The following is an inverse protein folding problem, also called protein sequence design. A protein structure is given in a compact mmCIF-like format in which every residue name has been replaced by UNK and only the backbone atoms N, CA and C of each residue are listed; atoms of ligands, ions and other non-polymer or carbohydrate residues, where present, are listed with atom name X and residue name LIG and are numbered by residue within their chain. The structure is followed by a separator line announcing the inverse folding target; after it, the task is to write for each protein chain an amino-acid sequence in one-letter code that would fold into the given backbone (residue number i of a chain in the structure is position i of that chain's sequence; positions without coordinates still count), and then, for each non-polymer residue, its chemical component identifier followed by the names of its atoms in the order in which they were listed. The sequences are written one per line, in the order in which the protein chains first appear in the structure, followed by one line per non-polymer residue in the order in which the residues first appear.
data_IF_233750130172
#
_entry.id   IF_233750130172
#
_cell.length_a   1.000
_cell.length_b   1.000
_cell.length_c   1.000
_cell.angle_alpha   90.00
_cell.angle_beta   90.00
_cell.angle_gamma   90.00
#
_symmetry.space_group_name_H-M   'P 1'
#
loop_
_entity.id
_entity.type
_entity.pdbx_description
1 polymer ?
#
# COMPACT_ATOMS: atom_id res chain seq x y z
N UNK A 1 12.66 7.64 0.31
CA UNK A 1 11.96 8.42 -1.55
C UNK A 1 13.03 8.17 -2.35
N UNK A 2 13.16 7.34 -3.22
CA UNK A 2 14.06 7.76 -4.55
C UNK A 2 13.91 8.81 -5.64
N UNK A 3 13.54 10.15 -5.38
CA UNK A 3 13.43 10.96 -6.34
C UNK A 3 14.53 11.51 -6.06
N UNK A 4 15.39 12.31 -7.16
CA UNK A 4 16.13 13.05 -7.19
C UNK A 4 15.90 14.40 -7.97
N UNK A 5 16.66 15.38 -7.88
CA UNK A 5 16.08 16.54 -7.88
C UNK A 5 15.23 16.61 -9.33
N UNK A 6 16.49 15.94 -10.29
CA UNK A 6 16.03 16.77 -11.82
C UNK A 6 14.76 15.56 -12.85
N UNK A 7 14.36 14.59 -11.59
CA UNK A 7 12.51 14.04 -11.94
C UNK A 7 12.12 14.46 -12.96
N UNK A 8 11.65 14.27 -14.27
CA UNK A 8 10.91 14.57 -15.36
C UNK A 8 9.65 14.36 -14.55
N UNK A 9 8.29 14.84 -14.97
CA UNK A 9 7.27 15.12 -14.27
C UNK A 9 6.58 13.85 -15.09
N UNK A 10 6.89 13.36 -15.87
CA UNK A 10 6.18 11.75 -15.99
C UNK A 10 6.87 10.72 -15.21
N UNK A 11 8.22 10.88 -14.96
CA UNK A 11 8.61 9.84 -13.98
C UNK A 11 8.17 9.71 -12.37
N UNK A 12 7.09 10.62 -12.23
CA UNK A 12 6.62 10.57 -10.73
C UNK A 12 5.69 9.96 -10.96
N UNK A 13 5.11 8.75 -12.10
CA UNK A 13 3.79 7.92 -12.22
C UNK A 13 2.82 8.67 -11.49
N UNK A 14 2.00 7.70 -11.11
CA UNK A 14 0.54 7.82 -10.29
C UNK A 14 0.67 9.00 -9.44
N UNK A 15 1.63 9.11 -8.89
CA UNK A 15 2.00 9.87 -7.78
C UNK A 15 1.25 11.51 -7.73
N UNK A 16 1.85 11.80 -9.20
CA UNK A 16 0.63 12.77 -9.59
C UNK A 16 -0.04 13.16 -9.29
N UNK A 17 -1.28 12.04 -9.52
CA UNK A 17 -2.69 12.30 -9.15
C UNK A 17 -2.96 12.53 -7.56
N UNK A 18 -1.83 11.66 -6.88
CA UNK A 18 -2.36 11.52 -5.49
C UNK A 18 -1.53 12.99 -4.68
N UNK A 19 -0.88 14.02 -5.55
CA UNK A 19 -0.84 15.59 -5.21
C UNK A 19 -1.95 16.25 -5.44
N UNK A 20 -2.84 16.03 -6.66
CA UNK A 20 -3.80 16.61 -6.62
C UNK A 20 -4.78 16.63 -6.24
N UNK A 21 -4.73 15.42 -5.05
CA UNK A 21 -6.42 15.24 -3.92
C UNK A 21 -5.90 15.95 -2.95
N UNK A 22 -6.96 16.80 -2.40
CA UNK A 22 -6.99 17.48 -1.20
C UNK A 22 -6.38 16.53 -0.01
N UNK A 23 -5.78 16.68 0.88
CA UNK A 23 -5.31 16.27 2.35
C UNK A 23 -5.77 15.85 2.73
N UNK A 24 -7.79 16.33 3.14
CA UNK A 24 -8.25 15.54 3.56
C UNK A 24 -8.78 14.22 2.86
N UNK A 25 -8.76 14.37 1.62
CA UNK A 25 -9.36 12.98 0.79
C UNK A 25 -7.91 11.63 0.67
N UNK A 26 -6.59 12.35 1.48
CA UNK A 26 -5.42 11.06 1.18
C UNK A 26 -5.22 10.37 2.73
N UNK A 27 -6.39 10.99 3.73
CA UNK A 27 -6.57 10.10 4.54
C UNK A 27 -7.95 9.75 4.97
N UNK A 28 -7.94 7.93 3.55
CA UNK A 28 -9.25 7.78 3.75
C UNK A 28 -9.42 6.60 5.52
N UNK A 29 -10.97 6.85 6.30
CA UNK A 29 -10.77 6.37 7.11
C UNK A 29 -10.70 4.85 7.23
N UNK A 30 -10.69 3.92 6.32
CA UNK A 30 -10.77 2.29 5.55
C UNK A 30 -9.09 1.97 6.05
N UNK A 31 -8.24 3.07 5.30
CA UNK A 31 -6.85 2.97 5.73
C UNK A 31 -6.30 3.16 6.90
N UNK A 32 -6.81 4.19 7.38
CA UNK A 32 -6.21 4.84 8.68
C UNK A 32 -5.89 4.08 10.23
N UNK A 33 -6.69 2.82 10.30
CA UNK A 33 -6.12 1.67 11.18
C UNK A 33 -4.83 0.89 11.00
N UNK A 34 -4.30 0.94 9.46
CA UNK A 34 -3.19 0.30 9.61
C UNK A 34 -1.87 0.89 9.40
N UNK A 35 -2.52 2.82 9.45
CA UNK A 35 -1.37 3.44 9.11
C UNK A 35 -0.91 3.44 10.71
N UNK A 36 -1.36 2.71 11.98
CA UNK A 36 -0.91 3.11 13.31
C UNK A 36 0.35 2.46 13.38
N UNK A 37 1.14 3.32 14.08
CA UNK A 37 2.73 2.37 14.74
C UNK A 37 2.82 1.15 14.67
N UNK A 38 1.57 0.94 15.28
CA UNK A 38 1.34 -1.04 16.02
C UNK A 38 1.27 -1.85 14.37
N UNK A 39 0.71 -1.08 13.79
CA UNK A 39 0.82 -1.95 12.29
C UNK A 39 1.81 -1.93 11.04
N UNK A 40 2.89 -1.37 11.44
CA UNK A 40 3.71 -0.89 10.46
C UNK A 40 4.39 -2.06 9.63
N UNK A 41 4.31 -2.97 10.24
CA UNK A 41 4.47 -3.94 9.50
C UNK A 41 3.55 -4.56 8.65
N UNK A 42 2.43 -4.95 8.86
CA UNK A 42 1.10 -4.35 8.15
C UNK A 42 1.21 -3.88 6.91
N UNK A 43 0.98 -2.67 7.15
CA UNK A 43 1.32 -1.51 6.04
C UNK A 43 2.29 -1.78 5.10
N UNK A 44 3.86 -2.16 5.43
CA UNK A 44 4.38 -2.40 4.49
C UNK A 44 3.88 -3.68 4.04
N UNK A 45 3.99 -4.77 4.69
CA UNK A 45 3.32 -5.88 3.87
C UNK A 45 2.45 -5.52 2.97
N UNK A 46 0.89 -5.26 3.05
CA UNK A 46 0.26 -4.67 1.89
C UNK A 46 1.16 -3.88 0.92
N UNK A 47 1.97 -2.81 0.98
CA UNK A 47 2.31 -1.91 -0.15
C UNK A 47 3.20 -2.81 -0.89
N UNK A 48 4.00 -3.46 -0.23
CA UNK A 48 5.03 -4.45 -1.26
C UNK A 48 4.42 -5.53 -1.77
N UNK A 49 3.14 -6.30 -1.32
CA UNK A 49 2.28 -6.76 -2.05
C UNK A 49 1.13 -6.25 -3.25
N UNK A 50 1.06 -5.11 -3.24
CA UNK A 50 0.49 -4.10 -4.34
C UNK A 50 1.14 -3.60 -5.45
N UNK A 51 2.78 -3.25 -4.60
CA UNK A 51 3.49 -2.79 -6.00
C UNK A 51 4.13 -3.87 -6.21
N UNK A 52 4.12 -5.45 -5.75
CA UNK A 52 4.08 -6.79 -6.74
C UNK A 52 2.79 -7.21 -7.61
N UNK A 53 2.48 -6.29 -7.63
CA UNK A 53 0.88 -6.67 -8.41
C UNK A 53 -0.34 -7.65 -7.85
N UNK A 54 -0.06 -7.53 -6.71
CA UNK A 54 -0.57 -8.94 -5.67
C UNK A 54 -0.27 -10.11 -6.13
N UNK A 55 1.18 -10.51 -6.53
CA UNK A 55 2.01 -11.63 -6.72
C UNK A 55 2.39 -12.18 -5.23
N UNK A 56 1.64 -13.05 -5.02
CA UNK A 56 2.25 -13.67 -3.96
C UNK A 56 3.29 -14.56 -3.52
N UNK A 57 3.93 -15.27 -4.53
CA UNK A 57 5.77 -15.67 -4.64
C UNK A 57 6.23 -14.25 -4.74
N UNK A 58 6.29 -13.11 -6.11
CA UNK A 58 7.20 -12.14 -5.59
C UNK A 58 7.53 -11.27 -4.73
N UNK A 59 5.88 -11.20 -3.64
CA UNK A 59 5.91 -10.25 -2.47
C UNK A 59 6.64 -11.07 -1.55
N UNK A 60 6.52 -12.31 -1.44
CA UNK A 60 7.16 -13.37 -0.24
C UNK A 60 8.86 -13.42 -0.54
N UNK A 61 8.99 -13.35 -1.69
CA UNK A 61 10.61 -13.15 -1.73
C UNK A 61 11.00 -11.95 -1.58
N UNK A 62 10.30 -10.42 -1.80
CA UNK A 62 10.88 -9.32 -1.57
C UNK A 62 10.86 -8.87 -0.29
N UNK A 63 10.19 -9.50 0.67
CA UNK A 63 10.33 -9.64 1.78
C UNK A 63 11.07 -10.33 2.29
N UNK A 64 11.86 -11.51 1.87
CA UNK A 64 12.39 -12.29 3.11
C UNK A 64 11.33 -13.17 3.85
N UNK A 65 10.13 -13.86 3.57
CA UNK A 65 9.21 -14.35 4.63
C UNK A 65 8.30 -15.46 3.76
N UNK A 66 8.30 -16.62 4.55
CA UNK A 66 7.18 -17.72 3.63
C UNK A 66 6.19 -16.95 3.05
N UNK A 67 5.32 -18.07 2.26
CA UNK A 67 4.11 -17.40 1.90
C UNK A 67 2.70 -17.29 2.69
N UNK A 68 2.97 -18.39 3.59
CA UNK A 68 2.18 -18.91 4.93
C UNK A 68 2.15 -17.35 5.63
N UNK A 69 3.54 -16.80 6.07
CA UNK A 69 3.34 -15.73 6.81
C UNK A 69 3.15 -14.60 6.10
N UNK A 70 3.33 -14.61 4.82
CA UNK A 70 2.33 -14.14 4.26
C UNK A 70 1.17 -13.34 4.17
N UNK A 71 0.37 -14.68 3.93
CA UNK A 71 -1.16 -14.98 3.72
C UNK A 71 -1.79 -13.94 5.11
N UNK A 72 -0.65 -14.71 6.31
CA UNK A 72 -1.63 -14.91 7.35
C UNK A 72 -1.80 -13.13 7.67
N UNK A 73 -0.12 -12.13 7.28
CA UNK A 73 -0.24 -10.59 7.49
C UNK A 73 -1.99 -10.24 6.72
N UNK A 74 -1.75 -10.63 5.09
CA UNK A 74 -2.58 -9.81 4.00
C UNK A 74 -4.05 -10.40 5.04
N UNK A 75 -4.26 -11.47 5.29
CA UNK A 75 -6.00 -11.64 6.08
C UNK A 75 -5.60 -10.52 7.37
N UNK A 76 -4.54 -10.45 7.99
CA UNK A 76 -5.06 -9.13 8.88
C UNK A 76 -4.98 -7.93 8.64
N UNK A 77 -4.69 -7.40 7.01
CA UNK A 77 -5.32 -6.09 6.84
C UNK A 77 -6.70 -6.26 6.38
N UNK A 78 -7.15 -7.35 5.68
CA UNK A 78 -8.58 -7.27 5.64
C UNK A 78 -9.32 -7.13 6.47
N UNK A 79 -8.72 -8.07 7.74
CA UNK A 79 -9.73 -7.78 9.13
C UNK A 79 -9.49 -6.40 9.85
N UNK A 80 -8.28 -5.42 9.21
CA UNK A 80 -8.00 -4.33 9.94
C UNK A 80 -8.82 -3.42 8.98
N UNK A 81 -8.58 -3.40 7.94
CA UNK A 81 -9.39 -2.70 6.84
C UNK A 81 -11.11 -2.60 6.59
N UNK A 82 -11.35 -4.07 6.52
CA UNK A 82 -12.97 -4.11 5.84
C UNK A 82 -12.78 -4.68 4.82
N UNK A 83 -11.41 -4.57 3.62
CA UNK A 83 -11.18 -4.50 2.20
C UNK A 83 -10.67 -5.77 2.29
N UNK A 84 -11.49 -6.31 0.45
CA UNK A 84 -11.09 -7.43 -0.54
C UNK A 84 -9.91 -7.45 -0.76
N UNK A 85 -8.59 -8.14 -0.36
CA UNK A 85 -7.54 -8.00 -1.39
C UNK A 85 -7.99 -8.87 -2.77
N UNK A 86 -8.83 -9.90 -3.09
CA UNK A 86 -9.14 -10.24 -4.11
C UNK A 86 -9.66 -8.83 -4.98
N UNK A 87 -10.42 -8.04 -4.77
CA UNK A 87 -11.05 -7.18 -5.15
C UNK A 87 -10.37 -5.90 -5.86
N UNK A 88 -10.23 -5.39 -7.27
CA UNK A 88 -9.65 -4.57 -7.52
C UNK A 88 -9.80 -2.95 -7.16
N UNK A 89 -11.32 -2.61 -7.10
CA UNK A 89 -11.56 -1.29 -6.52
C UNK A 89 -10.69 -0.92 -4.84
N UNK A 90 -10.71 -2.35 -4.35
CA UNK A 90 -10.45 -2.17 -2.49
C UNK A 90 -8.83 -2.17 -2.99
N UNK A 91 -8.07 -2.99 -3.78
CA UNK A 91 -6.53 -3.10 -3.55
C UNK A 91 -6.11 -1.83 -4.22
N UNK A 92 -7.04 -0.68 -5.13
CA UNK A 92 -6.57 0.59 -5.51
C UNK A 92 -6.67 1.38 -4.73
N UNK A 93 -7.58 1.21 -3.60
CA UNK A 93 -7.77 2.05 -2.38
C UNK A 93 -7.08 2.15 -1.38
N UNK A 94 -6.39 1.01 -0.99
CA UNK A 94 -5.66 0.68 -0.30
C UNK A 94 -4.02 0.97 -0.60
N UNK A 95 -3.83 0.88 -2.11
CA UNK A 95 -2.32 0.97 -2.39
C UNK A 95 -2.28 2.66 -2.61
N UNK A 96 -3.41 3.49 -2.87
CA UNK A 96 -3.50 5.44 -2.81
C UNK A 96 -3.32 5.47 -1.57
N UNK A 97 -3.92 5.13 -0.59
CA UNK A 97 -4.09 5.38 0.79
C UNK A 97 -2.78 5.29 1.46
N UNK A 98 -2.01 3.70 1.20
CA UNK A 98 -0.52 3.63 1.87
C UNK A 98 0.70 4.62 1.23
N UNK A 99 0.53 4.89 -0.03
CA UNK A 99 1.47 5.42 -0.72
C UNK A 99 1.17 7.46 -0.47
N UNK A 100 0.15 7.58 -0.18
CA UNK A 100 -0.58 8.92 0.28
C UNK A 100 0.18 9.28 1.54
N UNK A 101 0.08 8.23 2.73
CA UNK A 101 0.73 8.19 4.37
C UNK A 101 2.11 8.61 4.04
N UNK A 102 2.59 8.63 2.73
CA UNK A 102 3.88 8.74 2.65
C UNK A 102 4.74 9.59 2.35
N UNK A 103 3.65 10.55 1.31
CA UNK A 103 3.99 12.12 0.43
C UNK A 103 4.04 13.08 1.85
#
# INVERSE_FOLDING_TARGET
PRLGPDTQWSAIGPYRLLTALPVEAAHDPVVAPLLAPAHRQLARTAEVFLDCAGQAGRTAAALGIHRQTLYYRLSRVEQLTGLDLDEGEDRLLLHMGLKAARL
#
